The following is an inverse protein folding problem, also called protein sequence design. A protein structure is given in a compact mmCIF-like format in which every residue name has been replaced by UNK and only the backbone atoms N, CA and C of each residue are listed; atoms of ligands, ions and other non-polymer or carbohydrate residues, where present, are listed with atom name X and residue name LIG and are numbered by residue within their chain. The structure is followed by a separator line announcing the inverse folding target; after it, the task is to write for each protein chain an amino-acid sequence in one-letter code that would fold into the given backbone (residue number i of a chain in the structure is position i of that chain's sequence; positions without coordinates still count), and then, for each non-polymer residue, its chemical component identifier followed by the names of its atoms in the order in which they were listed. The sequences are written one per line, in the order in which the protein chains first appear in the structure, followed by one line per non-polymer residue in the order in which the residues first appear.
data_IF_595639239434
#
_entry.id   IF_595639239434
#
_cell.length_a   1.000
_cell.length_b   1.000
_cell.length_c   1.000
_cell.angle_alpha   90.00
_cell.angle_beta   90.00
_cell.angle_gamma   90.00
#
_symmetry.space_group_name_H-M   'P 1'
#
loop_
_entity.id
_entity.type
_entity.pdbx_description
1 polymer ?
#
# COMPACT_ATOMS: atom_id res chain seq x y z
N UNK A 1 -48.11 -20.35 24.08
CA UNK A 1 -48.85 -21.59 23.27
C UNK A 1 -49.02 -21.43 21.95
N UNK A 2 -49.64 -20.06 21.52
CA UNK A 2 -50.09 -19.94 20.63
C UNK A 2 -48.62 -19.90 19.09
N UNK A 3 -47.74 -18.82 19.66
CA UNK A 3 -46.45 -18.70 18.78
C UNK A 3 -45.95 -19.69 18.30
N UNK A 4 -45.96 -20.74 19.33
CA UNK A 4 -44.96 -22.24 18.76
C UNK A 4 -46.02 -23.05 17.52
N UNK A 5 -47.33 -22.77 17.87
CA UNK A 5 -48.38 -23.60 16.63
C UNK A 5 -48.64 -23.02 15.60
N UNK A 6 -47.94 -21.64 15.21
CA UNK A 6 -47.86 -20.70 14.22
C UNK A 6 -46.55 -21.14 13.66
N UNK A 7 -45.60 -21.14 14.25
CA UNK A 7 -44.27 -21.53 13.70
C UNK A 7 -44.25 -22.65 13.47
N UNK A 8 -44.89 -24.47 14.02
CA UNK A 8 -45.47 -25.41 13.17
C UNK A 8 -46.02 -25.33 11.84
N UNK A 9 -46.89 -24.61 11.96
CA UNK A 9 -47.53 -24.37 10.62
C UNK A 9 -47.03 -23.53 9.32
N UNK A 10 -46.47 -22.82 9.40
CA UNK A 10 -45.47 -22.29 9.21
C UNK A 10 -44.34 -22.96 8.30
N UNK A 11 -43.78 -23.82 8.93
CA UNK A 11 -42.69 -25.26 8.83
C UNK A 11 -43.16 -25.93 7.64
N UNK A 12 -44.92 -26.35 8.25
CA UNK A 12 -45.88 -27.86 7.19
C UNK A 12 -45.94 -26.89 5.80
N UNK A 13 -46.19 -25.47 6.04
CA UNK A 13 -46.76 -24.49 4.42
C UNK A 13 -45.33 -24.87 3.81
N UNK A 14 -44.06 -24.14 4.50
CA UNK A 14 -42.87 -24.78 3.38
C UNK A 14 -42.04 -26.04 3.08
N UNK A 15 -42.79 -26.73 3.62
CA UNK A 15 -42.51 -28.04 3.04
C UNK A 15 -43.48 -29.01 2.16
N UNK A 16 -44.53 -28.07 1.84
CA UNK A 16 -45.81 -28.45 1.53
C UNK A 16 -45.35 -28.07 -0.08
N UNK A 17 -44.79 -27.05 -0.23
CA UNK A 17 -44.53 -26.23 -1.31
C UNK A 17 -43.25 -26.42 -1.63
N UNK A 18 -42.21 -27.42 -1.69
CA UNK A 18 -40.94 -27.95 -1.74
C UNK A 18 -40.32 -26.93 -2.50
N UNK A 19 -40.82 -26.87 -4.29
CA UNK A 19 -40.18 -25.84 -5.31
C UNK A 19 -40.21 -24.31 -5.01
N UNK A 20 -41.30 -23.75 -4.77
CA UNK A 20 -41.39 -22.53 -4.39
C UNK A 20 -40.35 -22.14 -3.32
N UNK A 21 -40.87 -22.65 -2.31
CA UNK A 21 -39.45 -22.21 -1.01
C UNK A 21 -38.32 -22.51 -1.91
N UNK A 22 -37.71 -23.26 -1.80
CA UNK A 22 -36.34 -23.43 -2.33
C UNK A 22 -35.80 -22.65 -3.63
N UNK A 23 -36.48 -22.39 -4.92
CA UNK A 23 -36.11 -21.27 -5.59
C UNK A 23 -36.34 -19.86 -4.91
N UNK A 24 -37.23 -19.45 -3.90
CA UNK A 24 -37.08 -18.05 -3.29
C UNK A 24 -35.98 -17.82 -2.50
N UNK A 25 -35.31 -19.32 -1.28
CA UNK A 25 -34.23 -19.23 -0.56
C UNK A 25 -33.14 -18.87 -1.37
N UNK A 26 -32.89 -19.68 -2.47
CA UNK A 26 -32.04 -19.72 -3.69
C UNK A 26 -31.70 -18.45 -3.57
N UNK A 27 -32.40 -17.49 -4.15
CA UNK A 27 -32.61 -15.84 -5.33
C UNK A 27 -31.97 -15.40 -3.75
N UNK A 28 -32.61 -15.33 -2.36
CA UNK A 28 -31.77 -15.02 -1.38
C UNK A 28 -30.32 -14.78 -1.38
N UNK A 29 -30.38 -16.45 -0.81
CA UNK A 29 -28.77 -16.48 -0.64
C UNK A 29 -28.05 -16.25 -1.72
N UNK A 30 -28.37 -16.58 -2.88
CA UNK A 30 -27.07 -16.32 -4.33
C UNK A 30 -27.11 -14.18 -3.85
N UNK A 31 -28.12 -13.76 -4.18
CA UNK A 31 -28.48 -11.93 -3.71
C UNK A 31 -27.40 -11.56 -3.07
N UNK A 32 -27.71 -12.24 -1.93
CA UNK A 32 -26.95 -11.50 -0.60
C UNK A 32 -25.43 -11.92 -0.54
N UNK A 33 -25.20 -13.33 -1.20
CA UNK A 33 -23.78 -13.81 -1.54
C UNK A 33 -23.15 -12.76 -2.44
N UNK A 34 -23.25 -12.20 -3.27
CA UNK A 34 -22.97 -11.46 -4.42
C UNK A 34 -22.69 -10.21 -3.66
N UNK A 35 -23.42 -9.90 -2.95
CA UNK A 35 -23.96 -8.03 -2.28
C UNK A 35 -22.37 -8.19 -1.29
N UNK A 36 -22.31 -9.46 -0.05
CA UNK A 36 -21.38 -9.38 0.99
C UNK A 36 -19.84 -9.97 -0.54
N UNK A 37 -19.77 -10.37 -1.08
CA UNK A 37 -18.07 -10.80 -1.96
C UNK A 37 -18.41 -9.45 -2.45
N UNK A 38 -18.59 -8.74 -3.48
CA UNK A 38 -18.19 -7.45 -3.96
C UNK A 38 -17.92 -6.41 -3.27
N UNK A 39 -18.99 -6.17 -1.69
CA UNK A 39 -18.31 -5.36 -0.62
C UNK A 39 -16.51 -5.87 0.12
N UNK A 40 -16.82 -6.99 0.43
CA UNK A 40 -15.55 -7.38 0.78
C UNK A 40 -14.12 -7.12 -0.23
N UNK A 41 -14.66 -7.69 -1.40
CA UNK A 41 -13.54 -6.99 -2.66
C UNK A 41 -13.01 -6.01 -2.90
N UNK A 42 -14.24 -4.90 -2.68
CA UNK A 42 -14.43 -3.67 -2.71
C UNK A 42 -12.99 -2.94 -1.64
N UNK A 43 -13.69 -3.21 -0.42
CA UNK A 43 -12.68 -2.70 0.61
C UNK A 43 -11.40 -2.98 0.93
N UNK A 44 -11.57 -4.11 0.40
CA UNK A 44 -9.85 -5.15 0.22
C UNK A 44 -9.41 -4.65 -0.34
N UNK A 45 -9.83 -4.30 -2.10
CA UNK A 45 -8.49 -3.76 -2.96
C UNK A 45 -8.74 -1.78 -2.42
N UNK A 46 -9.43 -1.58 -1.79
CA UNK A 46 -9.54 -0.05 -1.54
C UNK A 46 -8.42 -0.14 -0.52
N UNK A 47 -7.99 -1.04 0.52
CA UNK A 47 -7.26 -0.82 1.10
C UNK A 47 -6.17 -1.13 0.57
N UNK A 48 -5.77 -2.18 -0.30
CA UNK A 48 -4.73 -2.40 -0.47
C UNK A 48 -3.68 -1.70 -1.40
N UNK A 49 -4.60 -0.67 -2.36
CA UNK A 49 -4.17 0.58 -3.09
C UNK A 49 -3.80 1.53 -1.54
N UNK A 50 -4.64 1.85 -0.91
CA UNK A 50 -4.06 3.10 0.21
C UNK A 50 -2.85 2.47 0.61
N UNK A 51 -2.94 1.25 1.03
CA UNK A 51 -1.60 0.84 1.81
C UNK A 51 -0.38 0.89 0.78
N UNK A 52 -0.32 0.68 -0.87
CA UNK A 52 0.43 0.64 -1.41
C UNK A 52 1.13 2.40 -1.81
N UNK A 53 -0.39 3.08 -1.91
CA UNK A 53 0.57 4.56 -1.47
C UNK A 53 0.88 4.91 -0.25
N UNK A 54 0.67 4.47 0.77
CA UNK A 54 0.90 5.23 1.69
C UNK A 54 2.47 4.93 1.86
N UNK A 55 2.99 3.41 1.32
CA UNK A 55 4.23 2.96 1.74
C UNK A 55 4.77 3.00 0.15
N UNK A 56 4.65 4.48 -0.63
CA UNK A 56 5.43 4.55 -0.98
C UNK A 56 5.92 6.52 -0.26
N UNK A 57 5.10 6.79 0.72
CA UNK A 57 5.37 7.73 1.08
C UNK A 57 4.55 8.74 1.06
N UNK A 58 3.63 9.34 1.88
CA UNK A 58 2.56 10.32 1.84
C UNK A 58 3.37 11.67 1.75
N UNK A 59 4.61 11.83 1.94
CA UNK A 59 5.15 13.21 1.97
C UNK A 59 6.70 12.69 1.79
N UNK A 60 7.33 12.35 0.81
CA UNK A 60 8.75 12.02 0.67
C UNK A 60 9.68 13.59 -0.42
N UNK A 61 9.92 14.29 0.38
CA UNK A 61 10.38 15.74 -0.64
C UNK A 61 12.10 14.57 -1.01
N UNK A 62 12.83 14.32 -1.82
CA UNK A 62 13.75 13.89 -2.17
C UNK A 62 14.74 15.13 -2.78
N UNK A 63 15.29 15.55 -1.99
CA UNK A 63 16.39 17.12 -2.51
C UNK A 63 17.82 16.50 -2.65
N UNK A 64 17.87 16.77 -3.94
CA UNK A 64 19.65 16.27 -4.79
C UNK A 64 20.43 17.61 -5.25
N UNK A 65 21.52 17.81 -5.13
CA UNK A 65 22.88 18.30 -5.25
C UNK A 65 22.41 18.74 -7.08
N UNK A 66 22.31 19.91 -7.25
CA UNK A 66 22.83 19.99 -9.04
C UNK A 66 23.69 20.19 -9.34
N UNK A 67 23.77 19.52 -10.74
CA UNK A 67 25.01 19.59 -11.61
C UNK A 67 24.98 20.58 -12.25
N UNK A 68 26.20 21.81 -12.56
CA UNK A 68 26.84 22.60 -12.82
C UNK A 68 26.96 22.41 -14.07
N UNK A 69 26.14 22.36 -15.07
CA UNK A 69 27.08 22.30 -16.73
C UNK A 69 27.12 23.49 -17.50
N UNK A 70 28.85 23.71 -17.11
CA UNK A 70 29.36 24.87 -17.98
C UNK A 70 30.07 24.27 -18.84
N UNK A 71 29.61 25.14 -20.11
CA UNK A 71 30.39 24.90 -21.17
C UNK A 71 30.16 23.19 -22.01
N UNK A 72 29.63 22.64 -21.55
CA UNK A 72 29.89 20.98 -22.29
C UNK A 72 30.50 19.81 -21.07
N UNK A 73 31.22 20.26 -20.38
CA UNK A 73 31.82 19.97 -19.88
C UNK A 73 31.26 19.66 -18.41
N UNK A 74 30.94 18.00 -17.82
CA UNK A 74 30.33 18.05 -16.44
C UNK A 74 31.49 18.45 -15.99
N UNK A 75 31.37 19.35 -15.34
CA UNK A 75 32.57 20.20 -13.53
C UNK A 75 31.64 19.00 -12.90
N UNK A 76 32.73 18.43 -12.35
CA UNK A 76 32.89 17.16 -11.05
C UNK A 76 31.38 17.65 -9.87
N UNK A 77 30.59 16.46 -9.47
CA UNK A 77 29.88 16.78 -8.46
C UNK A 77 30.45 17.47 -7.48
N UNK A 78 29.83 18.45 -7.10
CA UNK A 78 30.49 19.66 -5.97
C UNK A 78 29.33 18.86 -4.90
N UNK A 79 29.80 18.83 -4.02
CA UNK A 79 29.11 17.98 -2.71
C UNK A 79 28.34 19.45 -2.04
N UNK A 80 27.39 20.16 -2.54
CA UNK A 80 26.79 21.40 -1.78
C UNK A 80 25.95 21.10 -1.48
N UNK A 81 25.70 19.69 -0.69
CA UNK A 81 24.58 19.22 0.58
C UNK A 81 25.41 18.40 1.29
N UNK A 82 26.03 19.06 2.50
CA UNK A 82 26.60 18.10 3.62
C UNK A 82 25.27 18.14 4.43
N UNK A 83 26.10 17.21 5.48
CA UNK A 83 25.27 16.50 6.32
C UNK A 83 24.70 17.48 7.97
N UNK A 84 25.29 18.43 7.97
CA UNK A 84 24.79 19.85 8.96
C UNK A 84 23.62 20.35 7.59
N UNK A 85 23.60 20.54 6.67
CA UNK A 85 22.06 21.04 5.93
C UNK A 85 20.99 19.99 6.98
N UNK A 86 21.20 18.16 6.88
CA UNK A 86 20.08 18.04 6.61
C UNK A 86 19.69 18.34 8.63
N UNK A 87 20.76 18.36 9.33
CA UNK A 87 20.37 18.55 10.53
C UNK A 87 19.60 19.89 10.71
N UNK A 88 20.00 20.89 10.12
CA UNK A 88 19.30 22.11 10.31
C UNK A 88 17.98 21.83 9.74
N UNK A 89 17.70 21.40 8.71
CA UNK A 89 16.31 21.49 7.78
C UNK A 89 14.94 20.81 9.05
N UNK A 90 15.83 20.02 10.62
CA UNK A 90 14.94 19.32 11.02
C UNK A 90 14.82 20.35 12.10
N UNK A 91 15.94 21.27 12.50
CA UNK A 91 15.74 22.20 13.73
C UNK A 91 14.98 23.09 12.82
N UNK A 92 14.80 23.99 11.88
CA UNK A 92 14.41 24.94 11.95
C UNK A 92 12.81 24.68 11.12
N UNK A 93 12.54 23.89 10.76
CA UNK A 93 11.10 23.49 9.96
C UNK A 93 10.22 22.72 10.95
N UNK A 94 9.69 23.05 11.83
CA UNK A 94 8.63 21.65 12.31
C UNK A 94 7.66 21.22 12.27
N UNK A 95 7.50 20.73 10.56
CA UNK A 95 6.37 20.40 9.71
C UNK A 95 7.66 18.93 9.14
N UNK A 96 8.68 19.34 9.54
CA UNK A 96 9.94 18.04 8.42
C UNK A 96 9.88 17.17 10.41
N UNK A 97 9.26 16.17 9.63
CA UNK A 97 9.12 15.03 10.99
C UNK A 97 10.36 13.98 11.17
N UNK A 98 11.27 13.66 10.12
CA UNK A 98 12.12 12.78 9.77
C UNK A 98 12.98 13.46 8.97
N UNK A 99 14.32 13.49 8.33
CA UNK A 99 15.24 13.65 7.51
C UNK A 99 16.21 12.19 7.33
N UNK A 100 16.20 11.63 6.70
CA UNK A 100 17.33 10.54 5.82
C UNK A 100 18.29 11.15 5.02
N UNK A 101 19.61 11.38 5.26
CA UNK A 101 20.86 11.64 4.39
C UNK A 101 21.04 10.44 4.21
N UNK A 102 21.40 10.47 2.56
CA UNK A 102 21.74 9.18 1.62
C UNK A 102 23.25 9.85 1.08
N UNK A 103 24.28 8.85 1.63
CA UNK A 103 25.76 9.14 0.94
C UNK A 103 25.93 7.73 -0.17
N UNK A 104 25.87 7.70 -1.44
CA UNK A 104 26.05 6.85 -2.21
C UNK A 104 27.41 6.74 -2.65
N UNK A 105 28.18 5.66 -2.75
CA UNK A 105 29.63 5.77 -3.53
C UNK A 105 29.74 4.58 -4.08
N UNK A 106 30.20 4.02 -5.15
CA UNK A 106 30.64 3.03 -5.98
C UNK A 106 31.81 2.19 -5.37
N UNK A 107 31.26 1.13 -4.99
CA UNK A 107 32.30 0.50 -4.52
C UNK A 107 32.78 -0.99 -5.70
N UNK A 108 34.02 -1.11 -5.23
CA UNK A 108 34.32 -2.19 -5.93
C UNK A 108 34.09 -3.72 -5.33
N UNK A 109 33.08 -4.98 -5.40
CA UNK A 109 33.08 -5.60 -4.26
C UNK A 109 33.68 -7.18 -5.19
N UNK A 110 35.03 -7.61 -4.38
CA UNK A 110 35.25 -9.16 -4.93
C UNK A 110 35.19 -10.10 -4.34
N UNK A 111 34.41 -10.86 -4.79
CA UNK A 111 34.18 -12.26 -4.12
C UNK A 111 34.77 -13.37 -4.78
N UNK A 112 36.33 -14.30 -4.61
CA UNK A 112 37.28 -14.96 -5.24
C UNK A 112 37.35 -14.54 -6.47
N UNK A 113 37.26 -14.97 -7.48
CA UNK A 113 37.38 -14.75 -9.28
C UNK A 113 36.50 -14.01 -10.04
N UNK A 114 35.69 -13.25 -9.07
CA UNK A 114 33.84 -12.74 -9.66
C UNK A 114 34.81 -11.25 -9.12
N UNK A 115 34.38 -10.00 -9.72
CA UNK A 115 34.49 -8.75 -9.47
C UNK A 115 33.57 -8.00 -10.04
N UNK A 116 32.67 -7.11 -9.44
CA UNK A 116 31.86 -6.24 -9.95
C UNK A 116 31.93 -5.16 -9.33
N UNK A 117 31.17 -4.58 -9.88
CA UNK A 117 30.94 -2.65 -8.95
C UNK A 117 29.51 -3.09 -8.78
N UNK A 118 29.35 -2.73 -7.27
CA UNK A 118 28.38 -1.86 -6.62
C UNK A 118 27.61 -0.76 -6.04
N UNK A 119 26.52 -0.16 -6.06
CA UNK A 119 26.64 0.98 -5.08
C UNK A 119 26.43 0.62 -3.80
N UNK A 120 27.39 1.31 -3.13
CA UNK A 120 27.16 1.32 -1.35
C UNK A 120 25.80 2.40 -1.02
N UNK A 121 25.06 2.34 -0.38
CA UNK A 121 24.00 3.55 0.06
C UNK A 121 24.61 3.40 1.46
N UNK A 122 24.79 4.42 2.53
CA UNK A 122 24.52 4.84 3.58
C UNK A 122 24.80 6.29 4.24
#
# INVERSE_FOLDING_TARGET
MFIWTIVKLAFKSLISNKLRSFLAMLGIIIGVSAVISLLSLGTGAQKQISEQVSSMGKNILTIRPGARNAGGVRTSLNNTLKLEDAESLVREIPEIEQVSPLAGSSYQIKYFNKNTVSTVNG
#
